data_IF_056367301607
#
_entry.id   IF_056367301607
#
_cell.length_a   1.000
_cell.length_b   1.000
_cell.length_c   1.000
_cell.angle_alpha   90.00
_cell.angle_beta   90.00
_cell.angle_gamma   90.00
#
_symmetry.space_group_name_H-M   'P 1'
#
loop_
_entity.id
_entity.type
_entity.pdbx_description
1 polymer ?
#
# COMPACT_ATOMS: atom_id res chain seq x y z
N UNK A 1 21.46 4.64 -24.29
CA UNK A 1 20.28 3.51 -24.56
C UNK A 1 20.77 1.88 -24.59
N UNK A 2 21.72 1.72 -24.74
CA UNK A 2 22.24 0.24 -25.36
C UNK A 2 22.75 -0.34 -23.56
N UNK A 3 22.97 0.64 -22.21
CA UNK A 3 23.72 -0.10 -21.26
C UNK A 3 22.08 -0.79 -20.54
N UNK A 4 21.19 0.52 -20.29
CA UNK A 4 19.55 -0.13 -20.43
C UNK A 4 19.23 -1.42 -20.85
N UNK A 5 18.98 -1.66 -22.09
CA UNK A 5 18.74 -2.76 -22.55
C UNK A 5 19.82 -4.17 -22.35
N UNK A 6 20.56 -4.05 -22.38
CA UNK A 6 21.95 -4.63 -21.83
C UNK A 6 21.52 -5.48 -19.84
N UNK A 7 21.10 -3.86 -19.66
CA UNK A 7 21.03 -4.29 -18.16
C UNK A 7 19.51 -4.95 -17.85
N UNK A 8 18.42 -4.48 -18.32
CA UNK A 8 17.01 -5.47 -19.18
C UNK A 8 17.50 -6.67 -18.93
N UNK A 9 17.91 -7.39 -20.15
CA UNK A 9 18.36 -8.53 -20.81
C UNK A 9 18.74 -9.25 -19.48
N UNK A 10 19.97 -8.79 -18.75
CA UNK A 10 20.54 -9.66 -17.98
C UNK A 10 19.96 -9.82 -16.36
N UNK A 11 19.04 -8.83 -16.14
CA UNK A 11 18.09 -9.41 -14.98
C UNK A 11 17.30 -10.37 -15.26
N UNK A 12 16.35 -9.77 -16.07
CA UNK A 12 15.25 -10.99 -16.60
C UNK A 12 15.72 -12.31 -16.84
N UNK A 13 16.96 -12.33 -17.73
CA UNK A 13 17.65 -14.14 -17.41
C UNK A 13 18.04 -14.69 -16.40
N UNK A 14 18.41 -13.71 -15.63
CA UNK A 14 18.85 -14.35 -14.28
C UNK A 14 17.56 -14.99 -13.92
N UNK A 15 16.49 -13.73 -13.27
CA UNK A 15 15.29 -14.25 -13.14
C UNK A 15 14.66 -15.85 -12.99
N UNK A 16 14.45 -15.62 -14.96
CA UNK A 16 13.64 -16.63 -15.13
C UNK A 16 14.77 -18.08 -15.45
N UNK A 17 16.20 -17.85 -15.13
CA UNK A 17 16.85 -18.81 -14.88
C UNK A 17 16.98 -19.41 -13.18
N UNK A 18 16.31 -18.65 -12.18
CA UNK A 18 15.89 -19.23 -10.82
C UNK A 18 17.37 -18.57 -10.36
N UNK A 19 17.66 -17.87 -10.94
CA UNK A 19 18.74 -17.25 -10.06
C UNK A 19 18.51 -16.25 -8.85
N UNK A 20 19.41 -15.89 -8.09
CA UNK A 20 18.95 -14.80 -6.91
C UNK A 20 18.40 -13.34 -7.73
N UNK A 21 17.67 -12.70 -7.19
CA UNK A 21 17.17 -11.64 -7.60
C UNK A 21 18.14 -10.64 -7.40
N UNK A 22 18.15 -9.26 -7.52
CA UNK A 22 19.02 -8.02 -7.28
C UNK A 22 19.18 -7.52 -5.79
N UNK A 23 18.62 -8.03 -5.22
CA UNK A 23 19.27 -8.34 -3.55
C UNK A 23 19.30 -9.72 -3.00
N UNK A 24 19.21 -10.42 -3.67
CA UNK A 24 19.65 -11.79 -3.31
C UNK A 24 18.53 -12.96 -2.91
N UNK A 25 17.30 -12.09 -3.05
CA UNK A 25 16.00 -12.76 -2.52
C UNK A 25 15.28 -13.80 -3.67
N UNK A 26 14.52 -14.89 -3.08
CA UNK A 26 13.99 -15.67 -4.15
C UNK A 26 12.87 -14.99 -4.64
N UNK A 27 11.86 -15.66 -5.78
CA UNK A 27 10.51 -15.20 -5.99
C UNK A 27 9.55 -15.07 -5.17
N UNK A 28 9.87 -15.47 -4.02
CA UNK A 28 8.18 -15.42 -3.15
C UNK A 28 8.22 -14.65 -1.98
N UNK A 29 10.33 -14.62 -1.31
CA UNK A 29 10.56 -13.83 -0.17
C UNK A 29 10.07 -12.17 -0.13
N UNK A 30 9.42 -12.26 0.86
CA UNK A 30 8.93 -10.96 1.33
C UNK A 30 10.01 -10.09 2.31
N UNK A 31 10.19 -9.09 1.78
CA UNK A 31 11.54 -8.23 2.47
C UNK A 31 11.44 -7.78 3.89
N UNK A 32 12.34 -7.86 4.68
CA UNK A 32 12.12 -7.74 6.37
C UNK A 32 11.16 -6.50 6.88
N UNK A 33 10.34 -6.74 7.54
CA UNK A 33 9.05 -6.08 8.23
C UNK A 33 9.52 -5.47 9.39
N UNK A 34 9.27 -3.71 9.69
CA UNK A 34 9.68 -3.51 10.87
C UNK A 34 8.69 -2.41 11.12
N UNK A 35 7.55 -2.93 12.72
CA UNK A 35 6.60 -2.50 12.43
C UNK A 35 6.53 -1.64 13.97
N UNK A 36 6.19 -0.37 13.91
CA UNK A 36 5.84 0.37 15.38
C UNK A 36 4.29 0.79 14.99
N UNK A 37 4.04 1.40 16.12
CA UNK A 37 2.21 1.72 16.34
C UNK A 37 2.46 3.23 17.50
N UNK A 38 2.02 4.12 17.44
CA UNK A 38 1.75 4.99 18.57
C UNK A 38 3.48 6.31 18.24
N UNK A 39 3.74 5.87 17.37
CA UNK A 39 5.29 6.71 16.87
C UNK A 39 5.02 8.31 17.06
N UNK A 40 3.90 9.03 16.83
CA UNK A 40 3.74 10.44 17.17
C UNK A 40 2.79 10.87 18.10
N UNK A 41 3.58 11.51 19.70
CA UNK A 41 2.84 11.66 21.11
C UNK A 41 1.40 12.52 20.92
N UNK A 42 1.34 13.30 19.87
CA UNK A 42 0.01 14.24 19.81
C UNK A 42 -1.15 13.71 18.85
N UNK A 43 -0.65 12.70 17.80
CA UNK A 43 -1.34 12.12 16.86
C UNK A 43 -2.73 11.41 17.60
N UNK A 44 -4.00 11.21 16.69
CA UNK A 44 -4.96 10.35 17.69
C UNK A 44 -4.54 8.43 17.44
N UNK A 45 -3.73 8.85 16.04
CA UNK A 45 -3.15 7.24 16.09
C UNK A 45 -1.62 7.26 14.89
N UNK A 46 -1.02 6.97 15.16
CA UNK A 46 0.06 6.78 14.33
C UNK A 46 0.81 5.43 13.90
N UNK A 47 1.73 5.16 12.75
CA UNK A 47 2.67 3.87 12.59
C UNK A 47 3.53 4.26 11.77
N UNK A 48 4.52 3.35 12.02
CA UNK A 48 5.61 3.34 11.20
C UNK A 48 5.78 1.84 10.41
N UNK A 49 5.20 2.04 9.55
CA UNK A 49 5.78 0.55 8.35
C UNK A 49 6.86 0.29 7.48
N UNK A 50 7.60 -0.18 8.01
CA UNK A 50 8.65 -0.59 6.95
C UNK A 50 8.74 -1.65 6.43
N UNK A 51 9.51 -1.61 4.97
CA UNK A 51 9.19 -3.11 4.16
C UNK A 51 10.47 -3.28 3.54
N UNK A 52 11.46 -3.83 3.97
CA UNK A 52 12.84 -3.22 3.10
C UNK A 52 13.32 -2.03 3.35
N UNK A 53 13.65 -1.06 1.77
CA UNK A 53 13.79 0.39 1.53
C UNK A 53 12.52 1.13 1.81
N UNK A 54 11.18 0.57 1.87
CA UNK A 54 10.16 1.17 1.55
C UNK A 54 9.55 1.47 3.23
N UNK A 55 9.47 2.55 3.17
CA UNK A 55 9.12 3.20 4.65
C UNK A 55 7.53 4.39 4.76
N UNK A 56 6.69 4.02 5.24
CA UNK A 56 5.29 4.82 5.26
C UNK A 56 5.37 5.35 7.03
N UNK A 57 5.05 6.40 7.02
CA UNK A 57 4.28 7.36 8.40
C UNK A 57 3.31 7.35 7.75
N UNK A 58 2.46 6.69 9.10
CA UNK A 58 0.89 7.06 8.57
C UNK A 58 0.20 7.41 9.77
N UNK A 59 -0.02 8.51 9.67
CA UNK A 59 -1.03 9.06 11.12
C UNK A 59 -2.29 9.13 10.63
N UNK A 60 -3.37 8.83 11.77
CA UNK A 60 -4.61 9.26 11.79
C UNK A 60 -5.51 10.15 12.32
N UNK A 61 -5.94 10.78 11.86
CA UNK A 61 -7.37 12.10 13.10
C UNK A 61 -8.15 11.69 12.72
N UNK A 62 -9.07 12.00 13.93
CA UNK A 62 -10.56 11.86 14.16
C UNK A 62 -10.99 13.40 14.33
N UNK A 63 -11.93 13.63 13.51
CA UNK A 63 -12.90 14.97 13.52
C UNK A 63 -14.12 14.58 13.85
N UNK A 64 -15.39 15.91 13.97
CA UNK A 64 -16.21 15.42 14.20
C UNK A 64 -17.11 15.51 12.61
N UNK A 65 -18.40 15.07 12.57
CA UNK A 65 -19.34 14.97 11.09
C UNK A 65 -18.62 16.37 10.51
N UNK A 66 -18.90 17.58 11.21
CA UNK A 66 -18.48 18.67 10.21
C UNK A 66 -17.41 18.86 9.64
N UNK A 67 -16.49 17.98 10.07
CA UNK A 67 -15.13 18.17 9.06
C UNK A 67 -15.01 16.99 7.88
N UNK A 68 -16.18 16.58 7.72
CA UNK A 68 -16.42 15.89 6.45
C UNK A 68 -15.93 16.81 5.30
N UNK A 69 -15.74 16.05 4.24
CA UNK A 69 -14.75 16.60 2.86
C UNK A 69 -16.17 16.67 2.20
N UNK A 70 -16.66 17.92 1.95
CA UNK A 70 -17.91 18.59 0.92
C UNK A 70 -17.16 18.26 -0.68
N UNK A 71 -17.63 17.14 -1.39
CA UNK A 71 -17.27 17.04 -2.74
C UNK A 71 -18.54 17.15 -3.72
N UNK A 72 -18.84 18.07 -4.43
CA UNK A 72 -19.46 18.68 -5.60
C UNK A 72 -19.20 18.21 -6.41
N UNK A 73 -20.28 17.34 -7.36
CA UNK A 73 -19.81 16.22 -8.41
C UNK A 73 -20.39 17.14 -9.59
N UNK A 74 -19.52 17.49 -10.74
CA UNK A 74 -20.04 18.08 -11.99
C UNK A 74 -20.96 17.91 -12.62
N UNK A 75 -20.96 16.25 -12.82
CA UNK A 75 -22.24 15.49 -13.55
C UNK A 75 -23.64 15.48 -13.13
N UNK A 76 -23.63 15.35 -12.26
CA UNK A 76 -24.70 15.24 -11.09
C UNK A 76 -25.63 16.31 -10.27
N UNK A 77 -24.82 17.47 -10.08
CA UNK A 77 -24.73 18.38 -9.23
C UNK A 77 -25.25 17.62 -7.51
N UNK A 78 -24.98 16.41 -7.30
CA UNK A 78 -24.85 15.96 -5.91
C UNK A 78 -23.89 16.77 -5.08
N UNK A 79 -24.49 17.02 -3.57
CA UNK A 79 -23.12 17.31 -2.61
C UNK A 79 -23.03 15.76 -1.84
N UNK A 80 -21.76 15.21 -1.98
CA UNK A 80 -21.62 14.27 -0.77
C UNK A 80 -20.75 14.62 0.25
N UNK A 81 -21.03 14.10 1.21
CA UNK A 81 -20.21 14.14 2.44
C UNK A 81 -19.13 13.17 2.74
N UNK A 82 -17.73 13.20 2.60
CA UNK A 82 -17.08 12.31 2.53
C UNK A 82 -16.25 12.05 3.96
N UNK A 83 -16.92 11.26 4.49
CA UNK A 83 -16.27 10.99 6.14
C UNK A 83 -14.86 10.44 5.65
N UNK A 84 -14.13 9.96 5.03
CA UNK A 84 -13.07 9.20 4.62
C UNK A 84 -12.39 9.58 3.81
N UNK A 85 -11.10 10.67 4.51
CA UNK A 85 -10.45 11.04 3.77
C UNK A 85 -8.51 10.15 3.44
N UNK A 86 -8.14 9.96 2.75
CA UNK A 86 -6.82 9.36 2.60
C UNK A 86 -6.03 10.35 1.64
N UNK A 87 -4.98 10.98 2.21
CA UNK A 87 -3.83 11.80 1.79
C UNK A 87 -2.44 10.73 1.74
N UNK A 88 -1.85 10.84 0.64
CA UNK A 88 -0.61 10.46 0.53
C UNK A 88 0.59 11.54 -0.02
N UNK A 89 1.07 11.41 0.28
CA UNK A 89 2.61 12.35 -0.07
C UNK A 89 3.93 11.64 -0.53
N UNK A 90 4.41 12.03 -1.32
CA UNK A 90 5.80 11.42 -1.83
C UNK A 90 7.18 12.68 -1.70
N UNK A 91 7.75 12.45 -0.78
CA UNK A 91 8.36 14.04 -0.74
C UNK A 91 10.04 13.29 -1.61
N UNK A 92 10.28 14.62 -2.26
CA UNK A 92 11.82 13.99 -2.93
C UNK A 92 12.81 13.10 -2.62
N UNK A 93 12.86 13.93 -0.75
CA UNK A 93 14.26 12.82 -0.31
C UNK A 93 13.52 11.40 0.13
N UNK A 94 12.63 10.86 -0.05
CA UNK A 94 12.36 9.31 0.05
C UNK A 94 12.98 8.47 -0.79
N UNK A 95 13.07 9.05 -1.85
CA UNK A 95 14.20 8.51 -2.97
C UNK A 95 15.87 8.94 -3.51
N UNK A 96 15.78 9.65 -2.26
CA UNK A 96 17.15 10.59 -2.16
C UNK A 96 17.67 11.73 -3.34
N UNK A 97 16.14 12.16 -3.81
CA UNK A 97 16.51 13.11 -4.83
C UNK A 97 15.94 14.40 -4.03
N UNK A 98 16.60 15.71 -4.74
CA UNK A 98 16.09 17.07 -4.57
C UNK A 98 15.01 17.48 -5.33
N UNK A 99 13.99 17.85 -4.97
CA UNK A 99 12.83 18.84 -5.94
C UNK A 99 11.69 19.52 -4.75
N UNK A 100 11.12 20.00 -5.71
CA UNK A 100 10.22 21.01 -5.22
C UNK A 100 8.96 20.29 -4.56
N UNK A 101 8.71 20.69 -3.49
CA UNK A 101 7.62 20.25 -2.50
C UNK A 101 6.06 21.33 -2.65
N UNK A 102 5.25 21.08 -3.56
CA UNK A 102 4.35 21.77 -3.93
C UNK A 102 3.02 21.13 -3.91
N UNK A 103 1.82 21.08 -4.95
CA UNK A 103 0.88 20.63 -4.46
C UNK A 103 1.12 19.17 -5.15
N UNK A 104 -0.12 18.48 -4.74
CA UNK A 104 0.16 17.02 -4.94
C UNK A 104 -0.29 16.31 -6.48
N UNK A 105 0.91 15.59 -6.89
CA UNK A 105 1.18 14.84 -8.36
C UNK A 105 -0.10 14.22 -8.38
N UNK A 106 -0.30 14.17 -9.85
CA UNK A 106 -1.00 12.89 -9.86
C UNK A 106 -0.65 11.11 -9.76
N UNK A 107 0.65 11.22 -9.54
CA UNK A 107 1.10 9.47 -9.19
C UNK A 107 0.42 9.88 -7.58
N UNK A 108 0.68 10.85 -6.73
CA UNK A 108 0.10 10.97 -5.13
C UNK A 108 -1.19 10.49 -5.02
N UNK A 109 -2.09 11.25 -5.94
CA UNK A 109 -3.14 11.42 -6.09
C UNK A 109 -3.69 9.66 -6.07
N UNK A 110 -3.37 9.26 -7.11
CA UNK A 110 -3.35 7.85 -7.93
C UNK A 110 -3.21 6.69 -6.56
N UNK A 111 -1.60 6.67 -5.79
CA UNK A 111 -1.57 6.00 -4.93
C UNK A 111 -2.68 6.26 -3.63
N UNK A 112 -2.38 7.00 -3.42
CA UNK A 112 -3.53 7.35 -2.27
C UNK A 112 -5.24 6.94 -2.56
N UNK A 113 -5.55 6.78 -3.51
CA UNK A 113 -6.86 6.58 -4.19
C UNK A 113 -6.76 4.73 -4.26
N UNK A 114 -5.51 4.26 -4.58
CA UNK A 114 -5.54 2.90 -4.13
C UNK A 114 -5.35 3.07 -2.40
N UNK A 115 -4.66 3.25 -1.93
CA UNK A 115 -4.65 3.00 -0.50
C UNK A 115 -6.03 3.32 -0.05
N UNK A 116 -6.82 4.31 -0.50
CA UNK A 116 -8.36 4.52 0.34
C UNK A 116 -8.96 3.12 0.05
N UNK A 117 -9.19 3.30 -1.44
CA UNK A 117 -9.59 1.70 -1.58
C UNK A 117 -9.56 0.54 -1.12
N UNK A 118 -8.58 0.22 -0.73
CA UNK A 118 -7.57 -1.00 0.44
C UNK A 118 -8.65 -0.97 1.72
N UNK A 119 -8.73 0.33 2.22
CA UNK A 119 -9.02 0.52 3.55
C UNK A 119 -10.76 0.76 3.83
N UNK A 120 -11.19 1.79 2.75
CA UNK A 120 -12.51 1.61 2.57
C UNK A 120 -13.76 0.59 3.02
N UNK A 121 -13.33 -0.95 2.48
CA UNK A 121 -14.05 -1.77 2.45
C UNK A 121 -13.91 -2.60 4.23
N UNK A 122 -12.95 -2.06 4.99
CA UNK A 122 -13.25 -2.15 6.56
C UNK A 122 -13.04 -1.16 6.79
N UNK A 123 -13.63 -0.22 6.77
CA UNK A 123 -14.49 1.00 7.75
C UNK A 123 -15.63 0.52 8.12
N UNK A 124 -15.97 1.13 9.80
CA UNK A 124 -17.62 1.05 10.16
C UNK A 124 -18.11 2.05 9.70
N UNK A 125 -19.31 2.00 9.84
CA UNK A 125 -20.67 2.75 8.96
C UNK A 125 -20.21 4.30 10.09
N UNK A 126 -20.80 5.41 9.57
CA UNK A 126 -20.74 6.49 10.33
C UNK A 126 -21.81 6.30 11.38
N UNK A 127 -22.91 5.70 11.34
CA UNK A 127 -23.53 5.18 12.46
C UNK A 127 -22.99 5.06 13.87
N UNK A 128 -21.91 3.83 13.14
CA UNK A 128 -20.99 3.08 14.84
C UNK A 128 -20.02 3.93 15.30
N UNK A 129 -19.21 4.67 13.74
CA UNK A 129 -18.15 5.13 14.89
C UNK A 129 -18.51 6.50 13.83
N UNK A 130 -19.26 7.38 14.96
CA UNK A 130 -19.49 8.93 14.65
C UNK A 130 -18.91 10.02 14.09
N UNK A 131 -17.65 10.15 13.48
CA UNK A 131 -16.01 10.43 13.26
C UNK A 131 -15.95 10.56 11.88
N UNK A 132 -15.60 11.78 11.61
CA UNK A 132 -14.71 11.83 9.88
C UNK A 132 -13.14 11.38 10.43
N UNK A 133 -12.43 10.66 9.30
CA UNK A 133 -11.46 10.44 9.74
C UNK A 133 -10.41 10.60 8.17
N UNK A 134 -9.58 11.57 8.71
CA UNK A 134 -8.29 11.78 7.96
C UNK A 134 -6.79 10.73 8.22
N UNK A 135 -6.60 10.26 6.92
CA UNK A 135 -5.27 9.66 7.05
C UNK A 135 -4.15 10.01 6.13
N UNK A 136 -3.18 10.07 7.03
CA UNK A 136 -1.93 11.13 6.45
C UNK A 136 -0.88 9.99 5.84
N UNK A 137 -0.51 9.16 4.85
CA UNK A 137 0.66 8.32 5.14
C UNK A 137 1.71 9.17 3.89
N UNK A 138 2.63 9.61 5.06
CA UNK A 138 3.77 9.97 4.64
C UNK A 138 4.89 8.82 4.01
N UNK A 139 5.30 8.71 2.61
CA UNK A 139 6.73 7.88 2.24
C UNK A 139 8.19 8.84 2.64
N UNK A 140 8.64 7.75 3.51
CA UNK A 140 9.94 8.63 4.28
C UNK A 140 11.10 7.69 3.59
N UNK A 141 11.11 6.69 3.30
CA UNK A 141 11.25 5.67 2.30
C UNK A 141 10.66 4.88 0.93
N UNK A 142 11.52 4.57 -0.28
CA UNK A 142 10.76 4.15 -1.22
C UNK A 142 11.59 3.72 -1.80
N UNK A 143 11.76 2.24 -1.99
CA UNK A 143 12.40 1.37 -2.95
C UNK A 143 11.90 0.18 -3.35
N UNK A 144 10.42 0.48 -3.48
CA UNK A 144 9.25 -0.43 -4.15
C UNK A 144 7.68 -0.41 -3.55
N UNK A 145 6.27 -0.07 -4.27
CA UNK A 145 5.37 -0.21 -4.04
C UNK A 145 5.06 0.75 -2.64
N UNK A 146 5.69 1.76 -2.38
CA UNK A 146 4.99 2.60 -1.43
C UNK A 146 3.37 2.49 -1.04
N UNK A 147 2.92 2.79 -1.98
CA UNK A 147 1.72 2.51 -2.19
C UNK A 147 0.74 0.80 -1.06
N UNK A 148 1.51 0.24 -1.23
CA UNK A 148 1.29 -0.65 -0.32
C UNK A 148 1.30 -0.99 0.97
N UNK A 149 3.10 -0.07 1.36
CA UNK A 149 3.44 0.43 2.65
C UNK A 149 2.05 1.04 3.37
N UNK A 150 1.57 2.19 2.78
CA UNK A 150 0.54 3.39 2.92
C UNK A 150 -1.11 2.23 3.33
N UNK A 151 -1.39 1.20 2.67
CA UNK A 151 -1.82 0.35 3.10
C UNK A 151 -2.04 -0.45 4.09
N UNK A 152 -1.11 -1.39 4.66
CA UNK A 152 -0.73 -1.48 6.21
C UNK A 152 -0.05 -0.45 6.59
N UNK A 153 0.45 0.78 7.02
CA UNK A 153 0.42 1.51 8.08
C UNK A 153 -1.32 2.36 7.77
N UNK A 154 -1.86 2.37 7.34
CA UNK A 154 -2.65 3.07 7.83
C UNK A 154 -4.03 2.01 8.63
N UNK A 155 -3.93 0.72 8.10
CA UNK A 155 -4.27 -0.39 8.83
C UNK A 155 -4.20 0.02 10.26
N UNK A 156 -2.77 -0.14 10.41
CA UNK A 156 -1.97 0.08 12.34
C UNK A 156 -2.09 1.46 12.72
N UNK A 157 -2.22 2.95 11.88
CA UNK A 157 -2.69 3.98 12.37
C UNK A 157 -4.26 3.97 12.81
N UNK A 158 -5.12 3.17 12.10
CA UNK A 158 -6.26 3.58 12.12
C UNK A 158 -6.83 2.69 13.57
N UNK A 159 -6.24 1.35 13.62
CA UNK A 159 -5.97 0.50 15.06
C UNK A 159 -5.94 1.32 16.39
N UNK A 160 -4.24 1.98 15.95
CA UNK A 160 -3.89 2.65 16.99
C UNK A 160 -4.69 3.71 17.23
N UNK A 161 -5.65 4.15 16.50
CA UNK A 161 -6.42 5.48 16.66
C UNK A 161 -7.67 5.30 17.77
N UNK A 162 -7.99 3.93 17.64
CA UNK A 162 -9.40 3.44 18.21
C UNK A 162 -10.38 3.16 17.37
N UNK A 163 -9.79 3.22 15.77
CA UNK A 163 -11.06 3.31 14.82
C UNK A 163 -11.53 1.51 15.27
N UNK A 164 -12.62 1.41 14.70
CA UNK A 164 -13.39 -0.54 14.77
C UNK A 164 -13.27 -0.97 13.34
N UNK A 165 -12.26 -1.19 13.01
CA UNK A 165 -12.18 -1.45 11.26
C UNK A 165 -12.56 -3.19 11.70
N UNK A 166 -13.51 -3.66 10.72
CA UNK A 166 -13.54 -5.07 10.39
C UNK A 166 -13.05 -6.33 10.64
N UNK A 167 -11.11 -5.98 9.85
CA UNK A 167 -10.13 -6.90 9.97
C UNK A 167 -9.12 -5.78 9.95
N UNK A 168 -7.38 -6.39 9.62
CA UNK A 168 -6.73 -5.81 9.83
C UNK A 168 -6.06 -6.10 8.02
N UNK A 169 -5.90 -5.21 7.53
CA UNK A 169 -5.30 -4.67 5.95
C UNK A 169 -4.17 -4.73 5.33
N UNK A 170 -3.54 -5.49 4.76
CA UNK A 170 -2.38 -5.50 4.22
C UNK A 170 -2.35 -5.68 2.45
N UNK A 171 -1.58 -4.82 1.82
CA UNK A 171 -0.79 -4.70 0.83
C UNK A 171 -0.17 -5.20 -0.13
N UNK A 172 0.40 -6.04 -0.75
CA UNK A 172 1.37 -6.78 -1.26
C UNK A 172 1.91 -6.04 -3.34
N UNK A 173 2.84 -5.41 -3.50
CA UNK A 173 3.06 -5.74 -4.57
C UNK A 173 4.01 -6.73 -5.07
N UNK A 174 3.45 -7.27 -6.40
CA UNK A 174 3.55 -8.35 -7.42
C UNK A 174 4.43 -8.17 -8.77
N UNK A 175 5.20 -8.64 -9.45
CA UNK A 175 5.64 -8.74 -10.60
C UNK A 175 5.07 -9.97 -11.37
N UNK A 176 5.42 -9.70 -12.42
CA UNK A 176 5.91 -10.98 -13.57
C UNK A 176 7.23 -10.55 -14.82
N UNK A 177 7.69 -11.83 -14.55
CA UNK A 177 8.82 -11.46 -15.58
C UNK A 177 8.40 -12.76 -16.87
N UNK A 178 8.21 -12.60 -17.75
CA UNK A 178 8.12 -13.42 -19.09
C UNK A 178 8.54 -13.63 -20.19
N UNK A 179 9.39 -14.59 -20.83
CA UNK A 179 10.04 -14.61 -21.68
C UNK A 179 9.69 -15.74 -22.91
N UNK A 180 9.02 -15.60 -24.25
CA UNK A 180 8.36 -16.98 -24.76
C UNK A 180 7.46 -17.74 -23.81
N UNK A 181 7.91 -19.29 -23.09
CA UNK A 181 6.84 -19.99 -22.68
C UNK A 181 7.04 -20.13 -20.86
N UNK A 182 8.75 -19.40 -20.73
CA UNK A 182 9.30 -18.93 -19.28
C UNK A 182 8.63 -17.88 -18.53
N UNK A 183 7.96 -18.40 -17.54
CA UNK A 183 7.47 -17.15 -16.49
C UNK A 183 7.70 -16.93 -15.02
N UNK A 184 8.10 -16.12 -14.54
CA UNK A 184 8.43 -16.23 -13.19
C UNK A 184 7.74 -15.26 -12.44
N UNK A 185 7.18 -15.20 -11.49
CA UNK A 185 5.83 -14.06 -10.36
C UNK A 185 7.06 -13.78 -9.33
N UNK A 186 6.94 -12.37 -9.07
CA UNK A 186 7.98 -11.53 -7.95
C UNK A 186 7.13 -11.13 -6.75
N UNK A 187 7.41 -11.58 -5.70
CA UNK A 187 6.88 -11.09 -4.93
C UNK A 187 7.31 -10.07 -4.06
N UNK A 188 6.88 -9.07 -3.50
CA UNK A 188 7.18 -7.92 -2.99
C UNK A 188 8.65 -6.93 -4.16
N UNK A 189 8.23 -6.53 -5.17
CA UNK A 189 8.96 -6.10 -6.03
C UNK A 189 9.61 -4.50 -5.99
N UNK A 190 10.81 -4.58 -6.18
CA UNK A 190 11.58 -3.34 -6.12
C UNK A 190 11.12 -2.53 -7.01
N UNK A 191 11.95 -1.42 -6.96
CA UNK A 191 11.67 0.13 -7.95
C UNK A 191 12.41 -0.74 -9.56
N UNK A 192 13.33 -1.29 -9.23
CA UNK A 192 13.84 -2.02 -10.45
C UNK A 192 13.47 -2.67 -11.46
N UNK A 193 12.53 -3.75 -10.37
CA UNK A 193 12.22 -5.06 -10.44
C UNK A 193 10.90 -4.57 -11.59
N UNK A 194 9.80 -3.71 -11.28
CA UNK A 194 9.15 -3.12 -11.87
C UNK A 194 9.28 -2.40 -13.22
N UNK A 195 10.25 -1.53 -12.94
CA UNK A 195 10.80 -1.10 -14.41
C UNK A 195 11.11 -2.33 -15.36
N UNK A 196 11.82 -3.26 -14.94
CA UNK A 196 12.27 -4.61 -15.82
C UNK A 196 11.11 -5.24 -16.19
N UNK A 197 9.99 -5.68 -15.51
CA UNK A 197 8.71 -6.43 -15.43
C UNK A 197 7.85 -6.03 -16.61
N UNK A 198 6.67 -7.38 -16.97
CA UNK A 198 6.04 -7.30 -17.93
C UNK A 198 5.07 -6.93 -17.15
N UNK A 199 4.47 -7.35 -16.10
CA UNK A 199 3.59 -6.50 -15.24
C UNK A 199 3.72 -6.55 -14.12
N UNK A 200 3.38 -5.11 -13.37
CA UNK A 200 2.82 -4.84 -12.25
C UNK A 200 1.48 -5.03 -11.54
N UNK A 201 1.49 -5.45 -10.28
CA UNK A 201 0.11 -5.74 -10.01
C UNK A 201 -0.30 -5.72 -8.47
N UNK A 202 -0.65 -4.95 -7.84
CA UNK A 202 -0.74 -4.65 -6.78
C UNK A 202 -2.20 -5.77 -5.69
N UNK A 203 -2.21 -5.68 -4.69
CA UNK A 203 -3.52 -6.30 -3.88
C UNK A 203 -3.56 -6.26 -2.82
N UNK A 204 -4.33 -5.47 -2.31
CA UNK A 204 -4.88 -5.38 -0.87
C UNK A 204 -5.78 -5.87 -0.55
N UNK A 205 -6.01 -6.31 0.63
CA UNK A 205 -7.05 -7.19 1.54
C UNK A 205 -6.81 -7.71 2.77
N UNK A 206 -7.69 -8.64 3.11
CA UNK A 206 -7.66 -8.86 4.74
C UNK A 206 -7.51 -10.40 4.50
N UNK A 207 -7.46 -11.18 5.78
CA UNK A 207 -7.42 -12.34 5.53
C UNK A 207 -8.88 -13.19 4.84
N UNK A 208 -9.51 -12.58 4.76
CA UNK A 208 -10.74 -13.10 4.62
C UNK A 208 -11.13 -13.11 2.81
N UNK A 209 -10.21 -11.91 1.93
CA UNK A 209 -10.90 -11.42 0.97
C UNK A 209 -9.74 -10.57 0.36
N UNK A 210 -10.28 -9.83 -1.24
CA UNK A 210 -9.14 -8.95 -1.64
C UNK A 210 -10.31 -7.46 -1.64
N UNK A 211 -9.58 -6.84 -1.09
CA UNK A 211 -10.63 -5.34 -1.06
C UNK A 211 -10.06 -4.03 -2.13
N UNK A 212 -8.63 -4.46 -2.96
CA UNK A 212 -8.50 -3.59 -4.06
C UNK A 212 -7.61 -3.99 -4.87
N UNK A 213 -7.55 -4.58 -6.32
CA UNK A 213 -6.33 -4.77 -6.65
C UNK A 213 -6.52 -3.54 -8.07
N UNK A 214 -5.12 -3.38 -8.09
CA UNK A 214 -4.34 -3.00 -9.09
C UNK A 214 -3.60 -3.76 -10.15
N UNK A 215 -3.70 -3.59 -11.65
CA UNK A 215 -2.84 -4.06 -12.58
C UNK A 215 -2.62 -3.57 -13.69
N UNK A 216 -1.44 -3.73 -14.26
CA UNK A 216 -0.53 -2.94 -15.00
C UNK A 216 -0.07 -4.05 -16.14
N UNK A 217 -0.47 -4.08 -16.92
CA UNK A 217 -0.02 -5.50 -18.13
C UNK A 217 0.82 -4.26 -19.39
N UNK A 218 2.43 -4.60 -19.67
CA UNK A 218 2.50 -4.25 -20.47
C UNK A 218 2.95 -5.31 -21.54
N UNK A 219 2.22 -6.39 -21.90
CA UNK A 219 2.72 -7.67 -22.52
C UNK A 219 1.52 -7.87 -23.09
N UNK A 220 1.03 -8.79 -24.18
CA UNK A 220 0.67 -9.62 -24.43
C UNK A 220 0.54 -11.25 -23.90
N UNK A 221 -0.76 -11.93 -23.67
CA UNK A 221 -0.25 -13.56 -23.60
C UNK A 221 -0.01 -13.90 -22.33
N UNK A 222 -0.84 -12.95 -20.97
CA UNK A 222 -1.52 -13.22 -19.78
C UNK A 222 -2.18 -14.25 -19.59
N UNK A 223 -1.95 -15.29 -19.66
CA UNK A 223 -3.27 -16.11 -19.39
C UNK A 223 -4.31 -16.24 -17.85
N UNK A 224 -5.23 -16.98 -17.57
CA UNK A 224 -5.72 -17.24 -16.67
C UNK A 224 -5.10 -17.90 -15.46
N UNK A 225 -4.35 -18.66 -15.99
CA UNK A 225 -3.20 -19.66 -15.10
C UNK A 225 -2.27 -19.34 -13.94
N UNK A 226 -1.49 -18.25 -15.55
CA UNK A 226 -0.24 -17.26 -14.78
C UNK A 226 -0.84 -16.10 -13.88
N UNK A 227 -2.60 -15.80 -14.06
CA UNK A 227 -3.30 -14.89 -12.79
C UNK A 227 -3.17 -15.93 -11.69
N UNK A 228 -3.78 -16.95 -11.60
CA UNK A 228 -4.50 -17.84 -10.73
C UNK A 228 -2.94 -18.21 -9.39
N UNK A 229 -1.89 -18.36 -10.09
CA UNK A 229 -0.40 -18.43 -9.56
C UNK A 229 -0.10 -17.08 -9.14
N UNK A 230 -0.03 -16.03 -9.61
CA UNK A 230 0.30 -14.57 -9.11
C UNK A 230 -0.61 -14.19 -8.05
N UNK A 231 -2.33 -14.25 -7.95
CA UNK A 231 -2.61 -14.23 -6.73
C UNK A 231 -2.71 -15.03 -5.89
N UNK A 232 -1.91 -16.26 -5.93
CA UNK A 232 -2.16 -17.28 -4.77
C UNK A 232 -0.71 -17.11 -4.04
N UNK A 233 0.03 -16.54 -4.80
CA UNK A 233 1.20 -16.18 -4.30
C UNK A 233 1.11 -14.77 -3.41
N UNK A 234 0.72 -13.66 -4.04
CA UNK A 234 0.28 -12.26 -3.26
C UNK A 234 -0.80 -12.46 -1.95
N UNK A 235 -1.35 -13.88 -2.14
CA UNK A 235 -2.31 -13.84 -0.68
C UNK A 235 -1.38 -14.45 0.58
N UNK A 236 -0.49 -15.16 -0.74
CA UNK A 236 -0.01 -15.88 0.68
C UNK A 236 0.69 -14.77 1.31
N UNK A 237 1.44 -13.75 0.57
CA UNK A 237 3.04 -13.45 0.79
C UNK A 237 1.65 -12.06 1.60
N UNK A 238 0.91 -11.70 1.69
CA UNK A 238 -0.37 -10.59 1.96
C UNK A 238 -1.02 -11.31 3.69
N UNK A 239 -1.09 -12.46 3.59
CA UNK A 239 -1.44 -13.27 4.91
C UNK A 239 -0.29 -12.86 5.79
N UNK A 240 0.92 -13.54 5.58
CA UNK A 240 2.56 -13.03 5.90
C UNK A 240 2.64 -11.59 6.69
N UNK A 241 2.38 -10.82 5.83
CA UNK A 241 2.32 -9.25 6.95
C UNK A 241 1.47 -9.17 7.47
N UNK A 242 -0.02 -9.69 7.18
CA UNK A 242 -1.02 -9.24 7.95
C UNK A 242 -0.39 -10.23 9.62
N UNK A 243 -0.04 -11.66 9.25
CA UNK A 243 0.62 -12.13 10.81
C UNK A 243 1.61 -11.18 11.08
N UNK A 244 2.26 -10.41 10.87
CA UNK A 244 3.45 -9.68 11.50
C UNK A 244 2.83 -8.34 11.63
N UNK A 245 1.97 -8.20 11.18
CA UNK A 245 1.43 -6.69 11.89
C UNK A 245 0.56 -7.26 12.95
N UNK A 246 -0.14 -8.47 12.81
CA UNK A 246 -0.76 -8.49 13.87
C UNK A 246 -0.05 -8.81 15.59
N UNK A 247 1.37 -8.91 14.97
CA UNK A 247 2.31 -9.14 16.85
C UNK A 247 2.29 -7.70 17.17
N UNK A 248 1.98 -6.74 16.83
CA UNK A 248 2.27 -5.58 17.02
C UNK A 248 0.58 -4.93 17.53
N UNK A 249 -0.35 -5.27 16.73
CA UNK A 249 -1.75 -4.48 17.43
C UNK A 249 -2.50 -5.34 16.36
N UNK A 250 -3.27 -6.40 17.52
CA UNK A 250 -4.50 -7.33 16.69
C UNK A 250 -5.51 -7.32 16.57
N UNK A 251 -5.96 -6.16 17.97
CA UNK A 251 -7.69 -5.21 17.74
C UNK A 251 -7.43 -3.64 17.66
N UNK A 252 -7.67 -3.24 17.39
CA UNK A 252 -8.39 -1.44 17.90
C UNK A 252 -8.24 -0.80 19.06
N UNK A 253 -7.30 0.10 19.96
CA UNK A 253 -6.58 0.50 21.05
C UNK A 253 -8.28 1.00 21.12
N UNK A 254 -8.47 1.59 22.54
CA UNK A 254 -9.00 2.68 22.92
C UNK A 254 -8.82 4.08 22.51
N UNK A 255 -10.18 4.85 21.67
CA UNK A 255 -10.00 6.47 20.95
C UNK A 255 -8.20 7.34 22.03
N UNK A 256 -8.00 8.00 21.66
CA UNK A 256 -6.96 8.48 22.05
C UNK A 256 -7.65 9.64 22.91
N UNK A 257 -7.22 10.07 24.25
CA UNK A 257 -7.50 11.44 24.98
C UNK A 257 -7.77 12.50 24.49
N UNK A 258 -6.83 12.26 23.33
CA UNK A 258 -6.65 14.24 22.54
C UNK A 258 -8.21 14.05 21.24
N UNK A 259 -8.57 13.01 21.13
CA UNK A 259 -9.62 12.98 19.92
C UNK A 259 -10.92 13.38 20.80
N UNK A 260 -11.95 14.33 19.52
CA UNK A 260 -13.12 14.51 19.68
C UNK A 260 -13.41 14.05 20.97
N UNK A 261 -14.40 14.54 21.79
CA UNK A 261 -15.18 13.53 22.48
C UNK A 261 -16.89 13.90 21.82
N UNK A 262 -17.39 13.19 21.64
CA UNK A 262 -18.69 13.07 21.20
C UNK A 262 -20.08 13.59 22.11
#
# INVERSE_FOLDING_TARGET
NYIKKIEKSTVRERILAGEPRIDGRDSSTVRELAIEIGVLENTHGSALFTRGETQALVTTTLGSKRDAQLIEKLETNDRIEDHFMLHYNFPPYCVGETGRVMGVKRREVGHGRLARRGITACLPSIEDFPYSIRVVSEITESNGSSSMASVCGSSLALMDAGVPIKAPVAGIAMGLVKDDDRFTVLTDILGDEDHLGDMDFKVAGTSRGINALQMDIKIDGITEDIMSIALTQAKEARLNIIGQMNQVISEPNEASKNAPKT
#
